data_IF_834873106059
#
_entry.id   IF_834873106059
#
_cell.length_a   1.000
_cell.length_b   1.000
_cell.length_c   1.000
_cell.angle_alpha   90.00
_cell.angle_beta   90.00
_cell.angle_gamma   90.00
#
_symmetry.space_group_name_H-M   'P 1'
#
loop_
_entity.id
_entity.type
_entity.pdbx_description
1 polymer ?
#
# COMPACT_ATOMS: atom_id res chain seq x y z
N UNK A 1 10.90 2.72 16.06
CA UNK A 1 11.80 3.78 15.19
C UNK A 1 11.15 3.63 14.67
N UNK A 2 10.62 5.22 14.09
CA UNK A 2 10.10 5.76 12.90
C UNK A 2 11.22 5.82 12.04
N UNK A 3 11.14 5.31 11.08
CA UNK A 3 12.17 5.06 10.23
C UNK A 3 11.87 5.98 8.76
N UNK A 4 12.70 6.92 9.14
CA UNK A 4 12.86 8.29 8.21
C UNK A 4 12.96 7.42 6.60
N UNK A 5 12.07 8.05 6.12
CA UNK A 5 11.83 7.05 4.51
C UNK A 5 13.43 7.63 3.74
N UNK A 6 13.77 8.73 4.03
CA UNK A 6 15.07 9.21 3.20
C UNK A 6 16.00 8.43 3.68
N UNK A 7 16.33 8.49 4.96
CA UNK A 7 17.43 7.81 5.73
C UNK A 7 17.48 6.11 5.50
N UNK A 8 15.87 5.64 5.11
CA UNK A 8 15.54 4.39 4.76
C UNK A 8 16.49 4.08 3.42
N UNK A 9 15.75 4.88 2.20
CA UNK A 9 16.30 4.79 1.58
C UNK A 9 17.65 4.79 0.99
N UNK A 10 18.62 5.90 1.47
CA UNK A 10 19.57 5.79 1.59
C UNK A 10 20.49 4.83 2.07
N UNK A 11 20.25 4.01 3.03
CA UNK A 11 20.44 2.94 3.52
C UNK A 11 20.51 1.56 3.01
N UNK A 12 19.27 1.39 2.39
CA UNK A 12 18.50 0.15 1.52
C UNK A 12 19.54 0.49 0.45
N UNK A 13 19.57 1.20 -0.09
CA UNK A 13 20.48 1.54 -1.32
C UNK A 13 21.78 1.65 -1.90
N UNK A 14 22.51 1.24 -0.23
CA UNK A 14 24.28 1.69 -0.38
C UNK A 14 24.32 3.24 -0.71
N UNK A 15 23.42 4.35 -0.41
CA UNK A 15 23.93 5.89 -1.46
C UNK A 15 24.26 6.45 -0.76
N UNK A 16 25.91 7.04 -1.42
CA UNK A 16 26.23 8.20 -0.47
C UNK A 16 25.68 9.20 -0.38
N UNK A 17 25.25 10.07 0.43
CA UNK A 17 24.54 10.95 0.54
C UNK A 17 24.54 12.29 -0.41
N UNK A 18 25.74 12.12 -0.84
CA UNK A 18 26.67 13.26 -1.61
C UNK A 18 25.80 13.36 -3.17
N UNK A 19 25.33 12.08 -3.40
CA UNK A 19 24.41 11.52 -4.78
C UNK A 19 23.03 11.99 -4.62
N UNK A 20 22.74 11.53 -3.20
CA UNK A 20 21.09 12.25 -3.43
C UNK A 20 21.14 13.63 -3.24
N UNK A 21 21.99 14.61 -2.59
CA UNK A 21 21.93 15.78 -2.46
C UNK A 21 22.13 16.41 -3.84
N UNK A 22 23.15 15.85 -4.91
CA UNK A 22 22.70 16.22 -6.19
C UNK A 22 21.20 15.57 -6.89
N UNK A 23 20.79 14.95 -6.63
CA UNK A 23 19.43 14.92 -7.31
C UNK A 23 18.18 15.55 -6.78
N UNK A 24 18.39 16.19 -5.21
CA UNK A 24 17.74 17.23 -4.68
C UNK A 24 17.97 18.74 -5.29
N UNK A 25 19.20 19.01 -5.80
CA UNK A 25 19.58 20.05 -6.30
C UNK A 25 18.93 20.68 -7.36
N UNK A 26 18.82 19.31 -8.20
CA UNK A 26 18.59 19.84 -9.79
C UNK A 26 16.89 20.41 -9.25
N UNK A 27 16.13 20.18 -8.46
CA UNK A 27 14.84 20.75 -8.22
C UNK A 27 15.10 21.95 -7.48
N UNK A 28 15.77 22.13 -5.92
CA UNK A 28 16.14 23.46 -5.39
C UNK A 28 17.54 23.37 -5.24
N UNK A 29 18.17 24.41 -5.60
CA UNK A 29 19.84 24.50 -6.09
C UNK A 29 20.29 24.75 -4.39
N UNK A 30 19.42 25.25 -3.66
CA UNK A 30 20.33 25.78 -2.57
C UNK A 30 19.96 24.62 -1.32
N UNK A 31 19.79 22.91 -2.19
CA UNK A 31 19.90 22.07 -0.99
C UNK A 31 20.97 22.03 -0.76
N UNK A 32 21.77 21.31 0.26
CA UNK A 32 23.29 20.87 0.80
C UNK A 32 23.01 19.73 1.82
N UNK A 33 24.46 19.16 1.85
CA UNK A 33 24.19 18.03 2.77
C UNK A 33 23.41 18.01 4.34
N UNK A 34 23.93 19.74 4.68
CA UNK A 34 23.52 19.71 6.11
C UNK A 34 21.85 19.72 6.02
N UNK A 35 21.46 20.26 4.81
CA UNK A 35 19.79 19.87 5.20
C UNK A 35 19.57 18.38 4.84
N UNK A 36 20.09 17.91 3.96
CA UNK A 36 19.99 16.66 4.01
C UNK A 36 20.07 15.70 5.12
N UNK A 37 21.09 15.82 6.12
CA UNK A 37 21.31 15.46 7.16
C UNK A 37 20.53 15.70 8.73
N UNK A 38 19.42 16.82 8.28
CA UNK A 38 18.18 16.93 9.15
C UNK A 38 17.20 16.36 8.77
N UNK A 39 17.37 16.47 7.51
CA UNK A 39 15.64 15.89 6.46
C UNK A 39 15.65 14.16 6.95
N UNK A 40 16.90 13.00 7.21
CA UNK A 40 17.12 11.78 7.20
C UNK A 40 17.14 12.36 9.17
N UNK A 41 17.07 12.88 9.88
CA UNK A 41 16.86 12.96 11.31
C UNK A 41 15.60 14.05 11.60
N UNK A 42 14.34 13.93 10.80
CA UNK A 42 13.44 14.72 9.97
C UNK A 42 12.90 14.83 12.30
N UNK A 43 12.57 13.24 12.42
CA UNK A 43 11.98 13.67 13.80
C UNK A 43 12.79 14.70 14.93
N UNK A 44 14.05 14.85 15.49
CA UNK A 44 14.71 15.54 16.01
C UNK A 44 14.66 16.92 15.47
N UNK A 45 14.83 17.98 14.24
CA UNK A 45 14.62 18.76 13.33
C UNK A 45 13.23 19.24 13.16
N UNK A 46 12.35 18.29 13.23
CA UNK A 46 10.66 18.45 12.72
C UNK A 46 10.77 19.23 11.48
N UNK A 47 11.66 18.48 10.55
CA UNK A 47 11.78 18.79 9.39
C UNK A 47 11.84 17.42 8.58
N UNK A 48 11.25 17.97 6.69
CA UNK A 48 10.59 16.40 6.22
C UNK A 48 10.74 16.90 4.81
N UNK A 49 11.58 16.26 4.05
CA UNK A 49 11.64 15.93 2.58
C UNK A 49 10.60 17.12 2.19
N UNK A 50 10.62 17.33 1.06
CA UNK A 50 9.50 17.79 -0.03
C UNK A 50 9.39 16.68 -1.01
N UNK A 51 7.69 15.91 -0.69
CA UNK A 51 7.50 15.11 -1.64
C UNK A 51 7.69 14.97 -3.10
N UNK A 52 7.73 16.13 -3.84
CA UNK A 52 8.44 16.07 -4.97
C UNK A 52 9.97 15.90 -4.99
N UNK A 53 10.55 16.42 -4.08
CA UNK A 53 11.72 15.93 -4.22
C UNK A 53 12.42 14.49 -3.82
N UNK A 54 11.34 13.84 -3.19
CA UNK A 54 11.32 12.49 -2.48
C UNK A 54 11.48 11.58 -3.72
N UNK A 55 9.64 11.71 -4.29
CA UNK A 55 9.77 11.07 -5.77
C UNK A 55 11.07 11.25 -6.81
N UNK A 56 11.46 12.42 -7.03
CA UNK A 56 12.78 12.59 -7.93
C UNK A 56 14.22 11.61 -7.20
N UNK A 57 14.27 11.38 -6.33
CA UNK A 57 14.98 10.35 -5.46
C UNK A 57 14.51 9.06 -5.43
N UNK A 58 13.65 8.65 -5.72
CA UNK A 58 12.74 7.35 -5.98
C UNK A 58 12.82 7.03 -7.64
N UNK A 59 12.41 7.87 -8.57
CA UNK A 59 12.69 8.48 -10.32
C UNK A 59 14.30 7.41 -10.12
N UNK A 60 15.16 8.14 -9.61
CA UNK A 60 16.27 7.66 -10.18
C UNK A 60 17.26 6.60 -9.75
N UNK A 61 16.81 6.28 -8.38
CA UNK A 61 17.66 5.23 -7.85
C UNK A 61 16.63 3.60 -7.43
N UNK A 62 15.34 4.02 -7.35
CA UNK A 62 14.35 3.06 -7.45
C UNK A 62 13.00 3.03 -8.10
N UNK A 63 13.45 3.28 -9.72
CA UNK A 63 12.04 3.43 -10.41
C UNK A 63 11.04 2.19 -10.52
N UNK A 64 11.70 1.07 -9.69
CA UNK A 64 10.62 0.05 -9.59
C UNK A 64 10.37 -0.23 -8.16
N UNK A 65 10.41 0.65 -7.41
CA UNK A 65 10.06 0.71 -6.10
C UNK A 65 11.46 0.37 -5.32
N UNK A 66 11.58 0.54 -4.29
CA UNK A 66 12.37 -0.25 -3.11
C UNK A 66 11.55 -1.24 -2.39
N UNK A 67 12.70 -2.49 -1.36
CA UNK A 67 12.18 -3.44 -1.25
C UNK A 67 11.36 -3.02 0.07
N UNK A 68 11.31 -2.42 1.04
CA UNK A 68 9.61 -1.50 1.37
C UNK A 68 8.77 -1.25 0.21
N UNK A 69 8.93 -0.83 -0.68
CA UNK A 69 7.49 -0.33 -1.65
C UNK A 69 7.38 -1.45 -2.16
N UNK A 70 7.84 -2.75 -2.37
CA UNK A 70 7.49 -3.39 -3.35
C UNK A 70 6.85 -4.29 -2.19
N UNK A 71 6.07 -4.15 -0.84
CA UNK A 71 5.02 -4.43 -0.12
C UNK A 71 3.82 -4.35 -1.00
N UNK A 72 3.45 -5.03 -1.50
CA UNK A 72 2.29 -5.69 -1.97
C UNK A 72 1.25 -4.42 -2.70
N UNK A 73 1.58 -4.60 -4.40
CA UNK A 73 1.46 -4.71 -5.75
C UNK A 73 0.01 -5.72 -5.15
N UNK A 74 -1.38 -5.52 -5.29
CA UNK A 74 -2.47 -6.68 -4.75
C UNK A 74 -2.23 -7.88 -5.99
N UNK A 75 -1.49 -8.87 -5.50
CA UNK A 75 -1.63 -10.13 -6.44
C UNK A 75 -2.46 -10.82 -6.47
N UNK A 76 -3.41 -10.56 -5.68
CA UNK A 76 -5.06 -11.49 -5.76
C UNK A 76 -5.35 -11.74 -7.54
N UNK A 77 -5.44 -12.94 -7.23
CA UNK A 77 -5.73 -13.35 -9.09
C UNK A 77 -7.09 -12.99 -9.33
N UNK A 78 -8.00 -13.07 -8.39
CA UNK A 78 -9.39 -12.57 -8.17
C UNK A 78 -9.63 -11.01 -7.50
N UNK A 79 -9.58 -9.93 -8.60
CA UNK A 79 -9.69 -9.13 -7.87
C UNK A 79 -10.66 -7.76 -8.13
N UNK A 80 -12.02 -8.56 -8.29
CA UNK A 80 -13.37 -8.11 -8.22
C UNK A 80 -13.45 -8.69 -6.49
N UNK A 81 -14.22 -7.30 -6.17
CA UNK A 81 -14.26 -7.46 -4.49
C UNK A 81 -15.71 -7.00 -4.73
N UNK A 82 -16.32 -8.21 -3.95
CA UNK A 82 -17.93 -7.71 -3.62
C UNK A 82 -17.94 -7.74 -2.15
N UNK A 83 -18.28 -6.20 -1.61
CA UNK A 83 -18.57 -5.99 0.04
C UNK A 83 -20.08 -5.31 0.29
N UNK A 84 -20.65 -5.76 1.00
CA UNK A 84 -22.02 -5.26 1.75
C UNK A 84 -21.74 -5.44 3.15
N UNK A 85 -22.78 -4.63 3.39
CA UNK A 85 -23.25 -3.96 4.68
C UNK A 85 -24.46 -4.63 5.21
N UNK A 86 -24.65 -5.68 6.14
CA UNK A 86 -25.74 -6.47 6.61
C UNK A 86 -26.01 -5.83 8.30
N UNK A 87 -27.39 -5.43 8.41
CA UNK A 87 -27.75 -5.42 10.25
C UNK A 87 -27.04 -7.06 10.80
N UNK A 88 -26.62 -6.44 12.08
CA UNK A 88 -26.16 -7.39 13.02
C UNK A 88 -27.72 -9.11 12.92
N UNK A 89 -29.11 -8.47 12.75
CA UNK A 89 -29.93 -9.77 12.78
C UNK A 89 -29.58 -11.08 11.43
N UNK A 90 -29.62 -9.85 10.58
CA UNK A 90 -29.27 -10.16 8.89
C UNK A 90 -28.06 -11.64 8.80
N UNK A 91 -26.98 -11.04 9.87
CA UNK A 91 -25.94 -11.13 9.75
C UNK A 91 -26.00 -12.68 10.51
N UNK A 92 -26.62 -12.60 11.78
CA UNK A 92 -26.47 -13.96 12.65
C UNK A 92 -27.35 -15.11 11.75
N UNK A 93 -28.64 -14.61 10.72
CA UNK A 93 -29.29 -15.11 10.42
C UNK A 93 -28.90 -15.97 9.19
N UNK A 94 -28.08 -14.90 8.52
CA UNK A 94 -27.09 -15.89 6.99
C UNK A 94 -26.17 -16.92 7.86
N UNK A 95 -25.61 -16.68 9.24
CA UNK A 95 -24.39 -17.65 9.51
C UNK A 95 -25.05 -18.48 9.68
N UNK A 96 -26.13 -18.61 10.47
CA UNK A 96 -26.94 -20.03 10.94
C UNK A 96 -27.49 -20.61 9.57
N UNK A 97 -27.94 -20.03 8.64
CA UNK A 97 -28.40 -20.55 6.86
C UNK A 97 -27.27 -21.37 6.13
N UNK A 98 -26.11 -20.66 6.50
CA UNK A 98 -24.90 -21.06 5.44
C UNK A 98 -24.48 -22.14 6.50
N UNK A 99 -24.12 -22.73 8.06
CA UNK A 99 -23.85 -23.79 8.60
C UNK A 99 -24.73 -25.11 7.60
N UNK A 100 -26.61 -24.72 7.93
CA UNK A 100 -27.36 -25.55 7.46
C UNK A 100 -27.19 -26.41 5.94
N UNK A 101 -26.72 -25.25 5.37
CA UNK A 101 -26.70 -25.59 3.84
C UNK A 101 -24.95 -25.56 3.46
N UNK A 102 -23.94 -25.83 4.56
CA UNK A 102 -22.66 -26.82 4.37
C UNK A 102 -21.72 -25.57 3.89
N UNK A 103 -21.76 -24.25 3.37
CA UNK A 103 -21.22 -23.24 3.13
C UNK A 103 -20.25 -23.23 4.48
N UNK A 104 -18.63 -23.26 4.18
CA UNK A 104 -17.78 -23.15 5.34
C UNK A 104 -17.16 -21.54 5.37
N UNK A 105 -17.13 -21.12 4.34
CA UNK A 105 -16.81 -19.80 4.28
C UNK A 105 -17.92 -18.42 3.46
N UNK A 106 -18.11 -17.37 3.65
CA UNK A 106 -18.93 -16.90 3.06
C UNK A 106 -18.54 -16.28 1.60
N UNK A 107 -17.16 -16.58 1.49
CA UNK A 107 -17.08 -16.45 -0.26
C UNK A 107 -17.80 -17.67 -1.03
N UNK A 108 -17.57 -18.94 -0.28
CA UNK A 108 -17.92 -19.62 -0.69
C UNK A 108 -19.60 -19.53 -1.01
N UNK A 109 -20.26 -19.19 -0.42
CA UNK A 109 -21.44 -18.83 -0.68
C UNK A 109 -21.67 -18.04 -1.65
N UNK A 110 -21.27 -17.01 -1.68
CA UNK A 110 -21.21 -15.83 -2.47
C UNK A 110 -20.78 -16.25 -4.27
N UNK A 111 -19.85 -17.18 -4.43
CA UNK A 111 -19.53 -17.67 -5.11
C UNK A 111 -20.61 -18.63 -6.18
N UNK A 112 -21.14 -19.05 -5.16
CA UNK A 112 -22.26 -20.06 -5.88
C UNK A 112 -23.38 -19.18 -5.85
N UNK A 113 -23.64 -18.42 -5.19
CA UNK A 113 -24.92 -17.16 -6.05
C UNK A 113 -24.74 -16.45 -6.85
N UNK A 114 -23.52 -16.05 -7.40
CA UNK A 114 -23.22 -15.62 -7.89
C UNK A 114 -23.23 -16.19 -9.79
N UNK A 115 -22.63 -17.60 -9.52
CA UNK A 115 -23.01 -18.56 -10.27
C UNK A 115 -24.30 -19.22 -10.80
N UNK A 116 -25.28 -19.19 -9.86
CA UNK A 116 -26.76 -19.58 -9.74
C UNK A 116 -27.51 -17.79 -10.51
N UNK A 117 -27.08 -16.94 -10.21
CA UNK A 117 -27.47 -16.00 -11.21
C UNK A 117 -27.24 -15.47 -12.20
N UNK A 118 -25.97 -16.05 -12.19
CA UNK A 118 -25.45 -15.96 -14.03
C UNK A 118 -25.78 -16.82 -14.76
N UNK A 119 -26.16 -18.37 -13.75
CA UNK A 119 -26.68 -18.71 -15.30
C UNK A 119 -28.10 -19.40 -15.10
N UNK A 120 -28.90 -17.99 -14.61
CA UNK A 120 -30.30 -17.57 -15.14
C UNK A 120 -31.31 -18.24 -13.85
N UNK A 121 -31.20 -18.97 -13.03
CA UNK A 121 -31.96 -20.02 -12.02
C UNK A 121 -32.12 -19.11 -10.50
N UNK A 122 -32.35 -17.85 -10.79
CA UNK A 122 -32.60 -16.78 -9.74
C UNK A 122 -33.91 -15.87 -10.84
N UNK A 123 -34.99 -15.97 -10.02
CA UNK A 123 -36.18 -15.23 -10.71
C UNK A 123 -36.52 -14.33 -10.00
N UNK A 124 -36.69 -12.95 -10.16
CA UNK A 124 -36.74 -11.92 -9.46
C UNK A 124 -37.63 -11.57 -9.10
#
# INVERSE_FOLDING_TARGET
>A
MPDNELRSLRIELGLPARDMVAVVQGLYPKYDKTMQSKCENGDDYGISLRPDAMRALYEKFAPGGTKASRRKKDRHRLTGRITCRLEDADMEALQQRMKADGYATAQELMTALVRQYLAGEVEA
#
